data_IF_764519550429
#
_entry.id   IF_764519550429
#
_cell.length_a   1.000
_cell.length_b   1.000
_cell.length_c   1.000
_cell.angle_alpha   90.00
_cell.angle_beta   90.00
_cell.angle_gamma   90.00
#
_symmetry.space_group_name_H-M   'P 1'
#
loop_
_entity.id
_entity.type
_entity.pdbx_description
1 polymer ?
#
# COMPACT_ATOMS: atom_id res chain seq x y z
N UNK A 1 0.59 25.72 -8.57
CA UNK A 1 0.28 24.48 -8.32
C UNK A 1 1.26 23.35 -9.18
N UNK A 2 1.67 23.62 -10.55
CA UNK A 2 2.57 22.56 -11.18
C UNK A 2 4.07 22.77 -10.19
N UNK A 3 4.43 24.24 -9.66
CA UNK A 3 5.83 23.98 -8.86
C UNK A 3 5.45 23.20 -7.97
N UNK A 4 4.26 22.96 -6.99
CA UNK A 4 4.14 22.29 -5.77
C UNK A 4 4.22 20.62 -5.93
N UNK A 5 3.50 19.87 -6.98
CA UNK A 5 3.67 18.94 -8.10
C UNK A 5 5.07 19.04 -7.97
N UNK A 6 5.86 19.50 -8.60
CA UNK A 6 7.14 19.39 -9.45
C UNK A 6 8.42 18.74 -7.61
N UNK A 7 7.94 19.81 -7.17
CA UNK A 7 8.68 19.78 -5.78
C UNK A 7 8.14 18.49 -5.06
N UNK A 8 7.22 17.82 -5.17
CA UNK A 8 6.55 16.72 -3.99
C UNK A 8 7.05 15.45 -5.34
N UNK A 9 7.18 15.59 -6.03
CA UNK A 9 8.41 14.42 -6.41
C UNK A 9 9.50 14.33 -6.49
N UNK A 10 10.38 15.57 -7.13
CA UNK A 10 11.78 16.01 -6.56
C UNK A 10 12.07 15.61 -5.10
N UNK A 11 11.18 15.56 -4.17
CA UNK A 11 11.51 15.18 -2.67
C UNK A 11 11.03 13.95 -2.28
N UNK A 12 10.10 13.04 -3.20
CA UNK A 12 10.22 11.89 -3.44
C UNK A 12 11.02 11.08 -3.76
N UNK A 13 11.67 11.53 -4.54
CA UNK A 13 13.06 10.85 -5.37
C UNK A 13 14.34 11.27 -4.41
N UNK A 14 14.24 12.22 -3.42
CA UNK A 14 15.51 12.74 -2.58
C UNK A 14 15.09 11.45 -1.28
N UNK A 15 14.09 11.43 -0.92
CA UNK A 15 13.50 10.44 0.30
C UNK A 15 14.22 8.94 0.06
N UNK A 16 14.37 9.02 -1.56
CA UNK A 16 14.24 7.15 -1.84
C UNK A 16 15.76 7.45 -1.77
N UNK A 17 16.63 8.50 -2.39
CA UNK A 17 17.95 8.24 -2.29
C UNK A 17 18.57 8.27 -0.58
N UNK A 18 18.12 9.34 -0.03
CA UNK A 18 18.02 9.05 1.28
C UNK A 18 18.07 8.29 2.17
N UNK A 19 16.94 6.97 1.56
CA UNK A 19 17.14 5.78 2.48
C UNK A 19 18.40 4.67 1.80
N UNK A 20 18.97 5.02 0.83
CA UNK A 20 19.79 4.28 0.41
C UNK A 20 21.39 4.73 1.09
N UNK A 21 21.04 5.91 1.29
CA UNK A 21 22.53 6.37 1.77
C UNK A 21 22.48 6.42 3.35
N UNK A 22 21.51 6.17 4.27
CA UNK A 22 21.08 5.66 5.45
C UNK A 22 21.75 4.40 5.66
N UNK A 23 21.48 3.40 4.74
CA UNK A 23 21.78 2.45 4.92
C UNK A 23 23.15 1.76 4.38
N UNK A 24 23.48 2.95 3.73
CA UNK A 24 25.46 2.70 3.41
C UNK A 24 26.18 3.34 4.31
N UNK A 25 25.51 3.90 5.19
CA UNK A 25 26.46 4.82 6.77
C UNK A 25 25.88 4.23 7.64
N UNK A 26 25.00 2.94 6.86
CA UNK A 26 24.92 2.51 8.68
C UNK A 26 25.60 2.00 9.84
N UNK A 27 27.11 1.57 9.31
CA UNK A 27 27.87 1.07 10.15
C UNK A 27 27.67 -0.35 10.27
N UNK A 28 27.20 -1.03 9.53
CA UNK A 28 26.46 -2.37 9.71
C UNK A 28 27.88 -3.37 8.94
N UNK A 29 27.88 -4.34 9.07
CA UNK A 29 29.11 -5.37 8.80
C UNK A 29 28.53 -5.20 7.19
N UNK A 30 29.54 -5.73 6.21
CA UNK A 30 29.58 -5.66 4.47
C UNK A 30 28.37 -7.18 4.33
N UNK A 31 28.04 -8.26 5.11
CA UNK A 31 27.50 -9.11 5.16
C UNK A 31 26.64 -9.12 5.34
N UNK A 32 25.93 -8.47 6.95
CA UNK A 32 24.68 -8.20 7.00
C UNK A 32 23.84 -7.13 5.97
N UNK A 33 24.79 -5.81 5.84
CA UNK A 33 24.29 -5.10 4.78
C UNK A 33 23.83 -5.59 3.43
N UNK A 34 24.64 -6.48 3.19
CA UNK A 34 24.57 -7.06 1.37
C UNK A 34 23.30 -7.82 1.74
N UNK A 35 22.95 -8.68 3.19
CA UNK A 35 21.69 -9.76 2.58
C UNK A 35 20.67 -8.60 3.01
N UNK A 36 20.83 -7.61 3.63
CA UNK A 36 19.35 -6.28 3.67
C UNK A 36 19.22 -5.83 2.97
N UNK A 37 19.91 -5.43 2.08
CA UNK A 37 19.98 -4.55 0.43
C UNK A 37 18.86 -5.37 -0.65
N UNK A 38 19.35 -6.53 -0.39
CA UNK A 38 18.53 -7.34 -1.08
C UNK A 38 16.99 -7.54 -0.95
N UNK A 39 16.75 -7.75 -0.04
CA UNK A 39 15.12 -7.37 0.83
C UNK A 39 14.62 -5.79 0.35
N UNK A 40 16.12 -5.09 0.75
CA UNK A 40 15.28 -3.32 0.56
C UNK A 40 14.45 -2.99 -1.39
N UNK A 41 15.73 -3.98 -1.78
CA UNK A 41 15.41 -3.47 -3.17
C UNK A 41 14.13 -4.48 -3.70
N UNK A 42 13.69 -6.01 -3.20
CA UNK A 42 12.87 -6.57 -3.38
C UNK A 42 11.52 -6.07 -3.03
N UNK A 43 11.59 -5.02 -1.48
CA UNK A 43 10.16 -4.58 -0.57
C UNK A 43 10.00 -3.52 -1.95
N UNK A 44 11.08 -2.57 -2.75
CA UNK A 44 10.64 -1.33 -3.05
C UNK A 44 10.27 -1.82 -4.81
N UNK A 45 10.45 -2.51 -5.24
CA UNK A 45 9.83 -2.97 -6.36
C UNK A 45 8.56 -4.00 -5.94
N UNK A 46 8.59 -4.92 -5.09
CA UNK A 46 7.00 -5.06 -5.10
C UNK A 46 6.00 -3.95 -4.56
N UNK A 47 6.48 -2.70 -3.69
CA UNK A 47 6.12 -1.19 -3.90
C UNK A 47 5.53 -0.95 -4.97
N UNK A 48 6.33 -0.56 -5.78
CA UNK A 48 6.43 0.57 -7.42
C UNK A 48 5.05 -0.95 -8.00
N UNK A 49 5.05 -2.04 -7.76
CA UNK A 49 4.41 -2.83 -8.73
C UNK A 49 2.82 -2.74 -8.24
N UNK A 50 2.94 -2.73 -6.82
CA UNK A 50 1.63 -2.71 -5.90
C UNK A 50 1.12 -1.39 -6.23
N UNK A 51 1.75 -0.17 -6.22
CA UNK A 51 1.45 1.24 -6.85
C UNK A 51 0.85 1.23 -8.29
N UNK A 52 1.70 0.63 -9.19
CA UNK A 52 1.20 0.39 -10.79
C UNK A 52 -0.37 0.06 -10.42
N UNK A 53 -0.31 -1.17 -10.26
CA UNK A 53 -1.04 -1.98 -10.13
C UNK A 53 -2.34 -1.16 -9.60
N UNK A 54 -2.47 -0.26 -8.71
CA UNK A 54 -3.56 0.56 -8.00
C UNK A 54 -3.61 1.55 -8.80
N UNK A 55 -2.98 2.23 -9.82
CA UNK A 55 -3.28 3.17 -10.77
C UNK A 55 -3.85 2.59 -11.73
N UNK A 56 -3.42 1.11 -12.21
CA UNK A 56 -4.44 0.75 -13.32
C UNK A 56 -5.75 0.07 -13.09
N UNK A 57 -6.12 -0.37 -11.69
CA UNK A 57 -6.78 -0.50 -11.31
C UNK A 57 -8.23 0.56 -11.16
N UNK A 58 -7.58 1.71 -11.16
CA UNK A 58 -8.51 2.89 -10.98
C UNK A 58 -8.78 3.20 -12.55
N UNK A 59 -7.85 3.20 -13.47
CA UNK A 59 -8.24 3.79 -14.82
C UNK A 59 -8.75 2.72 -15.50
N UNK A 60 -8.75 1.61 -15.61
CA UNK A 60 -9.61 0.44 -16.03
C UNK A 60 -11.50 -0.15 -15.39
N UNK A 61 -11.62 0.85 -14.55
CA UNK A 61 -12.48 1.04 -13.19
C UNK A 61 -13.24 -0.27 -13.23
N UNK A 62 -11.84 -1.34 -12.87
CA UNK A 62 -11.96 -2.96 -12.36
C UNK A 62 -12.91 -2.95 -10.70
N UNK A 63 -13.44 -3.91 -10.72
CA UNK A 63 -14.33 -4.39 -9.34
C UNK A 63 -14.14 -5.71 -8.69
N UNK A 64 -13.02 -6.09 -9.46
CA UNK A 64 -12.54 -7.76 -8.74
C UNK A 64 -12.10 -7.63 -7.53
N UNK A 65 -12.47 -8.11 -6.27
CA UNK A 65 -12.14 -8.91 -4.82
C UNK A 65 -10.65 -8.99 -5.13
N UNK A 66 -10.74 -10.38 -6.07
CA UNK A 66 -8.92 -10.79 -6.00
C UNK A 66 -7.97 -9.41 -6.60
N UNK A 67 -7.86 -8.65 -7.38
CA UNK A 67 -7.61 -7.83 -7.69
C UNK A 67 -7.22 -6.48 -6.79
N UNK A 68 -8.51 -6.40 -6.08
CA UNK A 68 -8.01 -5.12 -4.97
C UNK A 68 -7.43 -6.01 -3.67
N UNK A 69 -7.33 -7.18 -3.67
CA UNK A 69 -6.67 -8.08 -2.46
C UNK A 69 -4.95 -7.97 -3.19
N UNK A 70 -4.98 -8.17 -4.48
CA UNK A 70 -3.45 -8.63 -4.71
C UNK A 70 -2.73 -6.76 -4.60
N UNK A 71 -3.57 -5.68 -5.02
CA UNK A 71 -3.16 -4.29 -4.78
C UNK A 71 -2.84 -4.53 -3.56
N UNK A 72 -3.55 -4.60 -2.35
CA UNK A 72 -3.25 -4.61 -0.89
C UNK A 72 -2.74 -5.27 -0.20
N UNK A 73 -1.87 -6.73 -0.91
CA UNK A 73 -1.23 -7.18 -0.90
C UNK A 73 0.18 -6.57 -0.90
N UNK A 74 0.31 -6.29 -2.01
CA UNK A 74 1.85 -5.56 -2.64
C UNK A 74 1.89 -4.13 -2.35
N UNK A 75 1.04 -3.50 -2.26
CA UNK A 75 1.23 -1.71 -1.67
C UNK A 75 1.27 -1.60 -0.05
N UNK A 76 0.67 -2.68 0.33
CA UNK A 76 0.92 -2.44 1.71
C UNK A 76 1.55 -3.58 2.58
N UNK A 77 0.63 -4.57 2.47
CA UNK A 77 0.85 -5.99 3.26
C UNK A 77 2.37 -6.36 3.50
N UNK A 78 3.01 -6.59 2.05
CA UNK A 78 3.98 -6.63 1.97
C UNK A 78 4.91 -5.63 2.51
N UNK A 79 5.03 -4.24 1.83
CA UNK A 79 5.86 -3.18 2.40
C UNK A 79 5.73 -2.88 3.96
N UNK A 80 4.57 -2.68 4.40
CA UNK A 80 4.50 -2.43 5.64
C UNK A 80 4.99 -3.66 7.00
N UNK A 81 4.74 -5.02 6.45
CA UNK A 81 4.70 -5.87 7.76
C UNK A 81 5.99 -6.55 7.41
N UNK A 82 5.63 -7.44 6.05
CA UNK A 82 6.30 -8.51 5.75
C UNK A 82 7.98 -8.55 5.53
N UNK A 83 8.08 -7.38 4.79
CA UNK A 83 9.52 -6.76 4.05
C UNK A 83 10.14 -6.20 5.52
N UNK A 84 9.74 -5.89 5.88
CA UNK A 84 10.22 -5.14 7.41
C UNK A 84 10.90 -6.12 8.28
N UNK A 85 9.81 -7.09 8.61
CA UNK A 85 10.02 -8.43 9.51
C UNK A 85 11.55 -9.23 8.74
N UNK A 86 11.37 -9.58 7.71
CA UNK A 86 12.69 -9.91 6.49
C UNK A 86 13.46 -9.23 6.43
N UNK A 87 13.74 -7.90 6.70
CA UNK A 87 14.83 -6.84 6.89
C UNK A 87 15.35 -7.04 8.18
N UNK A 88 14.69 -7.07 9.29
CA UNK A 88 15.50 -7.10 10.24
C UNK A 88 16.27 -8.94 10.36
N UNK A 89 15.21 -9.76 10.27
CA UNK A 89 15.99 -11.03 10.22
C UNK A 89 17.39 -11.16 9.27
N UNK A 90 16.96 -10.22 8.08
CA UNK A 90 18.76 -10.85 7.23
C UNK A 90 19.39 -9.76 8.11
N UNK A 91 19.58 -8.56 8.88
CA UNK A 91 20.04 -7.76 9.48
C UNK A 91 21.02 -8.39 10.68
N UNK A 92 19.72 -9.49 11.28
CA UNK A 92 20.12 -10.39 12.33
C UNK A 92 21.02 -11.56 11.90
N UNK A 93 21.13 -11.96 10.30
CA UNK A 93 21.51 -13.33 10.47
C UNK A 93 20.66 -14.36 10.47
N UNK A 94 19.56 -13.87 10.72
CA UNK A 94 18.53 -15.29 10.48
C UNK A 94 17.30 -15.26 9.45
N UNK A 95 17.87 -15.12 8.53
CA UNK A 95 16.66 -16.07 7.15
C UNK A 95 15.58 -17.25 7.40
N UNK A 96 16.12 -17.90 7.97
CA UNK A 96 15.31 -19.14 8.52
C UNK A 96 13.78 -18.59 8.80
N UNK A 97 13.84 -17.54 9.43
CA UNK A 97 13.03 -16.94 10.00
C UNK A 97 11.74 -16.11 9.32
N UNK A 98 12.20 -16.31 7.94
CA UNK A 98 11.36 -15.24 6.92
C UNK A 98 9.96 -16.32 6.64
N UNK A 99 9.94 -17.92 6.81
CA UNK A 99 8.83 -18.08 6.20
C UNK A 99 7.50 -17.98 7.41
N UNK A 100 8.14 -17.59 8.79
CA UNK A 100 7.06 -17.65 10.22
C UNK A 100 7.09 -15.93 9.95
N UNK A 101 7.90 -15.43 9.17
CA UNK A 101 6.98 -13.88 9.03
C UNK A 101 6.59 -13.79 7.89
N UNK A 102 6.52 -14.37 7.01
CA UNK A 102 5.58 -13.97 6.07
C UNK A 102 4.25 -14.73 6.31
N UNK A 103 4.38 -16.07 6.98
CA UNK A 103 2.67 -16.75 7.42
C UNK A 103 2.05 -15.86 8.06
N UNK A 104 3.03 -14.74 9.22
CA UNK A 104 2.57 -13.69 10.18
C UNK A 104 2.33 -12.63 9.50
N UNK A 105 3.11 -11.87 8.89
CA UNK A 105 2.91 -10.40 8.05
C UNK A 105 2.07 -10.25 7.12
N UNK A 106 1.75 -11.25 6.10
CA UNK A 106 1.09 -10.84 5.09
C UNK A 106 -0.84 -10.67 5.53
N UNK A 107 -0.66 -11.98 6.12
CA UNK A 107 -2.28 -11.72 7.00
C UNK A 107 -2.57 -10.44 7.72
N UNK A 108 -1.51 -10.27 8.26
CA UNK A 108 -1.60 -8.80 9.07
C UNK A 108 -1.93 -7.67 8.56
N UNK A 109 -1.28 -7.96 7.38
CA UNK A 109 -0.80 -6.60 6.50
C UNK A 109 -1.81 -6.40 5.69
N UNK A 110 -2.55 -7.25 5.19
CA UNK A 110 -4.08 -7.18 4.57
C UNK A 110 -5.07 -6.41 4.93
N UNK A 111 -4.96 -7.39 6.62
CA UNK A 111 -5.89 -7.00 7.06
C UNK A 111 -6.10 -5.28 7.84
N UNK A 112 -4.72 -5.16 8.22
CA UNK A 112 -4.06 -3.59 8.23
C UNK A 112 -4.89 -2.81 7.10
N UNK A 113 -4.81 -3.44 5.77
CA UNK A 113 -5.10 -2.46 4.73
C UNK A 113 -6.74 -2.25 4.11
N UNK A 114 -7.19 -3.62 5.14
CA UNK A 114 -8.69 -3.49 4.75
C UNK A 114 -9.25 -2.86 5.81
N UNK A 115 -8.61 -2.63 7.05
CA UNK A 115 -9.06 -1.78 8.15
C UNK A 115 -8.95 -0.64 7.51
N UNK A 116 -7.78 0.11 6.86
CA UNK A 116 -7.40 1.52 6.24
C UNK A 116 -8.85 1.54 5.50
N UNK A 117 -9.01 0.86 4.45
CA UNK A 117 -10.06 1.29 3.12
C UNK A 117 -11.61 1.37 4.13
N UNK A 118 -12.04 0.86 5.54
CA UNK A 118 -12.97 0.61 6.17
C UNK A 118 -13.04 2.22 6.81
N UNK A 119 -11.74 2.71 7.51
CA UNK A 119 -11.34 3.97 7.93
C UNK A 119 -11.48 5.22 6.90
N UNK A 120 -11.33 5.02 5.42
CA UNK A 120 -11.26 5.79 4.27
C UNK A 120 -11.92 6.68 4.10
N UNK A 121 -13.67 5.39 4.28
CA UNK A 121 -15.15 5.67 3.88
C UNK A 121 -15.75 5.92 5.06
N UNK A 122 -15.86 5.61 6.51
CA UNK A 122 -16.67 5.41 7.62
C UNK A 122 -15.54 6.15 8.80
N UNK A 123 -14.29 6.62 8.64
CA UNK A 123 -13.80 7.04 9.76
C UNK A 123 -14.10 8.27 10.12
N UNK A 124 -13.93 8.43 11.80
CA UNK A 124 -14.42 9.82 12.08
C UNK A 124 -12.97 10.55 11.67
N UNK A 125 -13.50 11.83 10.85
CA UNK A 125 -12.29 12.89 10.42
C UNK A 125 -11.19 13.26 11.37
N UNK A 126 -11.85 13.34 12.88
CA UNK A 126 -11.15 13.84 13.70
C UNK A 126 -10.21 12.85 14.30
N UNK A 127 -10.29 11.30 14.39
CA UNK A 127 -9.44 10.58 14.65
C UNK A 127 -8.41 10.32 13.12
N UNK A 128 -8.88 10.27 12.02
CA UNK A 128 -8.24 9.61 11.02
C UNK A 128 -7.45 10.70 10.41
N UNK A 129 -7.69 11.88 10.71
CA UNK A 129 -7.04 13.48 9.79
C UNK A 129 -7.50 13.69 8.63
N UNK A 130 -8.43 12.67 7.53
CA UNK A 130 -9.10 12.83 6.73
C UNK A 130 -10.65 13.07 6.52
N UNK A 131 -10.89 13.84 5.34
CA UNK A 131 -12.23 13.61 5.43
C UNK A 131 -13.06 12.48 5.26
N UNK A 132 -14.12 12.13 5.86
CA UNK A 132 -14.92 10.77 5.22
C UNK A 132 -15.21 10.53 4.22
N UNK A 133 -15.40 9.14 3.66
CA UNK A 133 -15.31 8.92 2.30
C UNK A 133 -14.46 9.16 1.22
N UNK A 134 -13.51 10.01 1.75
CA UNK A 134 -12.43 10.33 0.71
C UNK A 134 -11.39 9.31 -0.10
N UNK A 135 -11.65 7.90 -0.14
CA UNK A 135 -11.73 7.34 -0.84
C UNK A 135 -12.53 6.75 -2.30
N UNK A 136 -13.86 7.29 -1.69
CA UNK A 136 -14.90 6.98 -2.37
C UNK A 136 -14.77 8.38 -3.55
N UNK A 137 -14.33 9.44 -2.79
CA UNK A 137 -14.15 10.98 -3.89
C UNK A 137 -13.15 10.46 -4.57
N UNK A 138 -12.00 10.11 -4.16
CA UNK A 138 -10.51 9.56 -4.88
C UNK A 138 -10.85 8.83 -6.02
N UNK A 139 -12.62 7.95 -6.09
CA UNK A 139 -12.36 7.24 -6.67
C UNK A 139 -11.53 5.59 -6.58
N UNK A 140 -10.97 5.82 -5.31
CA UNK A 140 -10.09 4.06 -5.15
C UNK A 140 -11.46 2.79 -5.47
N UNK A 141 -10.44 1.89 -5.92
CA UNK A 141 -10.86 0.50 -6.28
C UNK A 141 -10.71 -0.54 -4.86
N UNK A 142 -11.07 -0.25 -3.65
CA UNK A 142 -10.58 -0.78 -2.56
C UNK A 142 -11.48 -2.32 -2.58
N UNK A 143 -10.23 -2.75 -1.44
CA UNK A 143 -11.38 -4.18 -1.22
C UNK A 143 -12.66 -4.16 -0.94
N UNK A 144 -13.21 -3.19 -0.11
CA UNK A 144 -14.64 -2.64 0.20
C UNK A 144 -15.44 -2.73 -1.10
N UNK A 145 -15.01 -1.52 -1.72
CA UNK A 145 -15.69 -0.86 -2.63
C UNK A 145 -15.83 -2.38 -3.61
N UNK A 146 -15.12 -3.04 -4.13
CA UNK A 146 -15.34 -4.65 -4.69
C UNK A 146 -15.97 -5.63 -4.10
N UNK A 147 -16.18 -5.65 -3.25
CA UNK A 147 -17.02 -6.67 -2.10
C UNK A 147 -18.35 -6.14 -2.15
N UNK A 148 -18.66 -4.63 -2.17
CA UNK A 148 -19.82 -3.94 -1.96
C UNK A 148 -20.55 -4.02 -3.68
N UNK A 149 -19.75 -4.04 -4.39
CA UNK A 149 -20.52 -3.85 -5.76
C UNK A 149 -20.30 -5.24 -6.00
N UNK A 150 -20.00 -6.16 -5.58
CA UNK A 150 -20.47 -8.01 -6.02
C UNK A 150 -21.50 -8.31 -5.17
N UNK A 151 -22.06 -7.36 -4.12
CA UNK A 151 -23.46 -7.79 -3.26
C UNK A 151 -24.57 -7.03 -2.94
N UNK A 152 -24.18 -6.30 -3.71
CA UNK A 152 -25.35 -5.21 -3.94
C UNK A 152 -26.15 -5.21 -5.02
N UNK A 153 -27.25 -4.39 -4.72
CA UNK A 153 -28.65 -4.54 -5.69
C UNK A 153 -28.35 -3.72 -6.72
N UNK A 154 -29.00 -3.87 -8.17
CA UNK A 154 -28.34 -3.10 -8.91
C UNK A 154 -28.89 -1.60 -8.92
N UNK A 155 -29.68 -1.28 -8.29
CA UNK A 155 -29.46 0.06 -7.65
C UNK A 155 -28.96 0.54 -6.63
N UNK A 156 -28.62 -0.11 -6.04
CA UNK A 156 -27.15 0.33 -4.78
C UNK A 156 -26.58 0.40 -6.12
N UNK A 157 -26.22 -0.16 -6.81
CA UNK A 157 -24.77 -0.25 -7.85
C UNK A 157 -24.33 0.81 -8.24
N UNK A 158 -25.46 1.63 -9.36
CA UNK A 158 -25.54 2.58 -10.29
C UNK A 158 -24.91 3.88 -8.63
N UNK A 159 -25.68 3.75 -7.82
CA UNK A 159 -25.09 4.66 -6.65
C UNK A 159 -23.91 4.98 -6.31
N UNK A 160 -23.35 3.60 -5.96
CA UNK A 160 -22.47 3.63 -5.80
C UNK A 160 -21.29 3.93 -6.71
N UNK A 161 -21.57 3.48 -8.04
CA UNK A 161 -20.74 3.90 -9.13
C UNK A 161 -20.45 5.04 -9.36
N UNK A 162 -21.81 6.03 -9.12
CA UNK A 162 -22.13 7.37 -9.38
C UNK A 162 -21.49 8.49 -8.62
N UNK A 163 -21.27 8.01 -7.04
CA UNK A 163 -20.32 8.16 -6.39
C UNK A 163 -18.90 8.04 -6.39
N UNK A 164 -18.36 7.57 -7.06
CA UNK A 164 -16.78 6.62 -7.01
C UNK A 164 -16.13 7.77 -8.33
N UNK A 165 -15.41 9.03 -7.92
CA UNK A 165 -14.93 9.58 -8.38
C UNK A 165 -15.07 10.94 -8.16
N UNK A 166 -16.34 11.30 -7.96
CA UNK A 166 -17.18 12.38 -7.79
C UNK A 166 -16.67 13.33 -6.84
N UNK A 167 -15.83 14.35 -7.26
CA UNK A 167 -15.12 15.46 -5.72
C UNK A 167 -16.65 16.38 -5.77
N UNK A 168 -17.43 16.22 -6.08
CA UNK A 168 -18.98 17.06 -5.41
C UNK A 168 -19.55 16.62 -4.18
N UNK A 169 -19.30 15.29 -3.83
CA UNK A 169 -19.67 14.76 -2.55
C UNK A 169 -19.17 15.38 -1.20
#
# INVERSE_FOLDING_TARGET
EQFGEAAAVLLGDLALVWSDHMLHNSGLSHESLTAALRIHDEMRIELMAGQYLDVLEGALATTSVERSLKVARFKSGKYSIERPLHFGAALAGHPEFNKAFSDFGLPLGEAFQLRDDVLGVFGDPKVTGKPAGDDIREGKRTVLIAVTLENCSPTQREKVVAALGNNQL
#
